data_IF_016165404980
#
_entry.id   IF_016165404980
#
_cell.length_a   1.000
_cell.length_b   1.000
_cell.length_c   1.000
_cell.angle_alpha   90.00
_cell.angle_beta   90.00
_cell.angle_gamma   90.00
#
_symmetry.space_group_name_H-M   'P 1'
#
loop_
_entity.id
_entity.type
_entity.pdbx_description
1 polymer ?
#
# COMPACT_ATOMS: atom_id res chain seq x y z
N UNK A 1 -3.14 -6.50 -16.72
CA UNK A 1 -3.73 -6.42 -15.15
C UNK A 1 -4.01 -4.67 -14.92
N UNK A 2 -5.75 -4.58 -15.26
CA UNK A 2 -5.58 -3.42 -14.81
C UNK A 2 -5.71 -3.08 -13.36
N UNK A 3 -5.11 -1.50 -13.11
CA UNK A 3 -4.87 -1.31 -11.73
C UNK A 3 -6.59 -0.44 -11.11
N UNK A 4 -6.66 -1.61 -10.14
CA UNK A 4 -7.34 -1.73 -9.22
C UNK A 4 -7.79 -0.35 -8.28
N UNK A 5 -8.92 0.80 -8.73
CA UNK A 5 -9.06 2.01 -7.86
C UNK A 5 -9.58 1.47 -6.62
N UNK A 6 -9.41 2.31 -5.50
CA UNK A 6 -9.89 2.20 -3.94
C UNK A 6 -9.40 3.27 -3.22
N UNK A 7 -9.44 3.14 -1.79
CA UNK A 7 -9.43 4.14 -0.65
C UNK A 7 -8.00 2.84 -0.41
N UNK A 8 -7.51 3.73 0.70
CA UNK A 8 -6.37 3.44 1.46
C UNK A 8 -6.16 3.73 3.03
N UNK A 9 -6.28 3.29 3.73
CA UNK A 9 -6.28 3.73 5.50
C UNK A 9 -5.13 3.09 5.85
N UNK A 10 -4.91 3.51 6.78
CA UNK A 10 -4.20 3.36 8.26
C UNK A 10 -4.61 2.71 9.43
N UNK A 11 -4.81 2.07 9.92
CA UNK A 11 -5.01 2.30 11.82
C UNK A 11 -3.88 1.52 12.48
N UNK A 12 -4.49 1.56 13.54
CA UNK A 12 -3.36 1.40 14.57
C UNK A 12 -2.70 -0.10 14.65
N UNK A 13 -2.94 -0.57 13.48
CA UNK A 13 -2.73 -2.23 13.69
C UNK A 13 -1.82 -2.69 11.86
N UNK A 14 -2.30 -2.28 11.46
CA UNK A 14 -2.53 -2.48 9.45
C UNK A 14 -3.17 -1.60 9.00
N UNK A 15 -2.40 -1.44 7.79
CA UNK A 15 -2.90 -0.95 6.45
C UNK A 15 -4.25 -1.58 5.55
N UNK A 16 -5.11 -1.25 5.05
CA UNK A 16 -6.08 -1.71 4.39
C UNK A 16 -6.23 -0.57 3.06
N UNK A 17 -6.22 -1.64 2.15
CA UNK A 17 -6.98 -1.20 1.17
C UNK A 17 -8.37 -2.18 0.59
N UNK A 18 -9.06 -0.92 0.24
CA UNK A 18 -10.76 -1.35 0.29
C UNK A 18 -10.66 -0.43 -1.24
N UNK A 19 -10.95 -1.57 -2.15
CA UNK A 19 -11.54 -1.22 -3.79
C UNK A 19 -12.74 -0.81 -4.28
N UNK A 20 -12.70 0.11 -4.61
CA UNK A 20 -14.37 0.77 -5.12
C UNK A 20 -15.56 -0.54 -5.35
N UNK A 21 -16.93 -0.27 -4.84
CA UNK A 21 -17.87 -0.92 -5.10
C UNK A 21 -18.00 -1.58 -6.82
N UNK A 22 -17.44 -0.44 -7.53
CA UNK A 22 -18.07 -0.33 -9.29
C UNK A 22 -16.61 -1.44 -10.18
N UNK A 23 -15.48 -1.74 -9.05
CA UNK A 23 -14.41 -2.90 -9.60
C UNK A 23 -14.78 -3.69 -10.13
N UNK A 24 -14.69 -4.86 -10.95
CA UNK A 24 -14.88 -6.32 -11.19
C UNK A 24 -14.18 -6.90 -10.40
N UNK A 25 -12.91 -6.41 -9.84
CA UNK A 25 -12.53 -7.28 -8.57
C UNK A 25 -12.79 -7.00 -7.38
N UNK A 26 -13.91 -6.70 -6.66
CA UNK A 26 -14.04 -6.49 -5.20
C UNK A 26 -13.21 -7.04 -4.26
N UNK A 27 -13.08 -6.41 -2.95
CA UNK A 27 -12.10 -6.59 -2.10
C UNK A 27 -11.69 -5.93 -1.29
N UNK A 28 -11.05 -6.63 0.11
CA UNK A 28 -10.38 -5.28 0.91
C UNK A 28 -8.97 -6.40 1.04
N UNK A 29 -7.90 -5.80 1.00
CA UNK A 29 -6.72 -6.34 1.27
C UNK A 29 -6.36 -5.23 2.50
N UNK A 30 -5.81 -6.45 3.41
CA UNK A 30 -5.05 -6.37 5.18
C UNK A 30 -3.80 -6.56 5.11
N UNK A 31 -2.89 -5.45 5.58
CA UNK A 31 -1.42 -5.99 5.41
C UNK A 31 -1.16 -5.46 7.04
N UNK A 32 -1.00 -6.51 7.70
CA UNK A 32 -0.68 -5.75 9.22
C UNK A 32 0.77 -5.23 9.13
N UNK A 33 0.84 -4.44 10.57
CA UNK A 33 2.58 -3.84 10.66
C UNK A 33 3.37 -4.85 10.60
N UNK A 34 3.09 -5.66 11.58
CA UNK A 34 4.28 -6.91 12.19
C UNK A 34 4.82 -7.54 10.94
N UNK A 35 3.40 -8.14 9.89
CA UNK A 35 4.21 -8.36 8.57
C UNK A 35 4.44 -8.20 7.73
N UNK A 36 4.94 -6.54 7.66
CA UNK A 36 5.50 -5.81 6.57
C UNK A 36 7.23 -5.90 6.44
N UNK A 37 7.89 -6.80 5.58
CA UNK A 37 9.14 -6.91 5.67
C UNK A 37 10.02 -5.86 5.01
N UNK A 38 9.37 -4.36 4.01
CA UNK A 38 10.04 -4.14 3.44
C UNK A 38 9.07 -3.08 2.53
N UNK A 39 9.82 -2.23 2.67
CA UNK A 39 8.71 -0.85 1.78
C UNK A 39 9.79 -0.12 0.94
N UNK A 40 9.09 0.12 -0.22
CA UNK A 40 10.02 0.34 -1.53
C UNK A 40 9.21 1.71 -2.28
N UNK A 41 10.26 2.12 -2.17
CA UNK A 41 9.60 3.75 -3.33
C UNK A 41 10.23 3.55 -4.72
N UNK A 42 9.02 3.54 -5.63
CA UNK A 42 8.60 3.32 -7.21
C UNK A 42 8.00 4.18 -7.60
N UNK A 43 8.10 4.33 -9.06
CA UNK A 43 7.67 5.56 -9.87
C UNK A 43 6.34 4.64 -11.09
N UNK A 44 5.59 5.06 -11.06
CA UNK A 44 4.64 5.01 -11.89
C UNK A 44 4.91 5.36 -13.26
N UNK A 45 4.74 4.34 -13.88
CA UNK A 45 5.52 4.17 -15.84
C UNK A 45 6.96 4.36 -16.13
N UNK A 46 7.82 4.83 -14.92
CA UNK A 46 9.34 5.24 -14.65
C UNK A 46 8.94 6.60 -14.69
N UNK A 47 8.28 7.51 -14.78
CA UNK A 47 8.34 9.02 -14.98
C UNK A 47 7.53 9.83 -13.40
N UNK A 48 6.45 9.12 -12.92
CA UNK A 48 6.31 9.60 -11.56
C UNK A 48 6.38 9.18 -10.52
N UNK A 49 6.61 9.93 -9.47
CA UNK A 49 7.23 9.51 -8.07
C UNK A 49 6.11 9.41 -6.92
N UNK A 50 5.27 8.04 -7.52
CA UNK A 50 3.90 8.33 -7.06
C UNK A 50 3.56 6.65 -6.37
N UNK A 51 4.64 5.88 -6.41
CA UNK A 51 4.10 4.40 -6.02
C UNK A 51 5.38 3.71 -4.75
N UNK A 52 4.72 3.11 -4.45
CA UNK A 52 5.06 2.85 -3.17
C UNK A 52 4.90 1.05 -2.88
N UNK A 53 6.11 0.18 -2.85
CA UNK A 53 6.04 -1.67 -3.15
C UNK A 53 6.15 -1.85 -1.64
N UNK A 54 5.01 -2.70 -0.91
CA UNK A 54 5.19 -3.59 -0.04
C UNK A 54 5.19 -4.85 -0.18
N UNK A 55 5.89 -5.11 0.68
CA UNK A 55 6.93 -6.49 0.77
C UNK A 55 6.42 -7.35 1.83
N UNK A 56 5.77 -8.27 2.38
CA UNK A 56 5.79 -8.97 3.05
C UNK A 56 6.57 -10.13 3.59
N UNK A 57 6.74 -10.49 4.96
CA UNK A 57 7.49 -11.44 5.49
C UNK A 57 7.32 -13.00 5.01
N UNK A 58 6.35 -12.97 4.13
CA UNK A 58 5.92 -13.93 3.53
C UNK A 58 6.18 -14.00 1.98
N UNK A 59 6.92 -12.88 1.59
CA UNK A 59 7.15 -12.43 0.56
C UNK A 59 5.91 -12.22 -0.51
N UNK A 60 4.63 -11.81 -0.40
CA UNK A 60 3.79 -11.58 -0.92
C UNK A 60 3.96 -9.89 -1.52
N UNK A 61 3.67 -9.15 -2.49
CA UNK A 61 4.30 -8.11 -2.98
C UNK A 61 2.68 -7.25 -3.00
N UNK A 62 2.83 -5.95 -2.86
CA UNK A 62 1.56 -5.13 -2.94
C UNK A 62 2.01 -3.76 -3.42
N UNK A 63 1.39 -3.40 -4.65
CA UNK A 63 2.01 -1.90 -5.22
C UNK A 63 0.62 -1.11 -4.97
N UNK A 64 1.21 -0.02 -4.66
CA UNK A 64 -0.42 1.14 -4.48
C UNK A 64 0.49 2.41 -4.98
N UNK A 65 -0.73 3.04 -6.00
CA UNK A 65 -0.15 4.59 -6.43
C UNK A 65 -0.89 5.72 -5.67
N UNK A 66 -0.10 6.24 -5.19
CA UNK A 66 -0.80 6.89 -4.29
C UNK A 66 -0.71 8.58 -4.28
N UNK A 67 -1.37 9.32 -4.01
CA UNK A 67 -1.00 11.35 -4.05
C UNK A 67 0.04 11.37 -2.71
N UNK A 68 0.67 11.87 -2.45
CA UNK A 68 1.93 12.28 -1.35
C UNK A 68 2.28 11.26 -1.02
N UNK A 69 2.94 10.44 -1.51
CA UNK A 69 4.31 9.09 -1.44
C UNK A 69 5.05 9.10 0.27
N UNK A 70 5.54 10.63 -0.13
CA UNK A 70 6.12 10.35 1.38
C UNK A 70 5.60 10.48 2.07
N UNK A 71 4.50 11.60 2.45
CA UNK A 71 3.75 11.25 3.54
C UNK A 71 3.16 9.99 4.42
N UNK A 72 2.75 8.91 3.22
CA UNK A 72 2.35 7.72 3.47
C UNK A 72 3.88 6.97 4.20
N UNK A 73 4.64 7.02 3.24
CA UNK A 73 6.09 6.60 3.48
C UNK A 73 6.15 6.67 5.09
N UNK A 74 5.82 7.96 4.90
CA UNK A 74 6.76 8.82 7.12
C UNK A 74 5.24 7.87 7.68
N UNK A 75 3.90 7.54 7.52
CA UNK A 75 2.77 7.29 8.94
C UNK A 75 3.27 5.15 8.45
N UNK A 76 3.55 4.85 7.73
CA UNK A 76 3.57 3.15 7.55
C UNK A 76 4.51 2.82 8.89
N UNK A 77 5.93 3.83 8.52
CA UNK A 77 6.86 3.69 9.09
C UNK A 77 6.68 3.99 10.99
N UNK A 78 6.14 4.90 11.17
CA UNK A 78 5.90 5.17 12.56
C UNK A 78 5.10 3.96 12.75
N UNK A 79 3.86 3.69 12.06
CA UNK A 79 3.48 2.56 12.87
C UNK A 79 4.48 1.05 13.15
N UNK A 80 5.29 0.87 12.39
CA UNK A 80 6.04 -0.35 12.32
C UNK A 80 7.15 -0.07 13.21
N UNK A 81 7.39 1.06 13.63
CA UNK A 81 8.96 0.91 14.71
C UNK A 81 8.16 0.92 16.33
N UNK A 82 6.50 1.08 16.19
CA UNK A 82 5.74 0.77 17.78
C UNK A 82 5.42 -0.37 17.98
#
# INVERSE_FOLDING_TARGET
MEGVGGKLFLTNKKLIFKSHKINIQRGQTDIKYQDIAQIIERKTAKLIDNSIRIITTDLTEFAFVVNERELWIAHINEQIRL
#
